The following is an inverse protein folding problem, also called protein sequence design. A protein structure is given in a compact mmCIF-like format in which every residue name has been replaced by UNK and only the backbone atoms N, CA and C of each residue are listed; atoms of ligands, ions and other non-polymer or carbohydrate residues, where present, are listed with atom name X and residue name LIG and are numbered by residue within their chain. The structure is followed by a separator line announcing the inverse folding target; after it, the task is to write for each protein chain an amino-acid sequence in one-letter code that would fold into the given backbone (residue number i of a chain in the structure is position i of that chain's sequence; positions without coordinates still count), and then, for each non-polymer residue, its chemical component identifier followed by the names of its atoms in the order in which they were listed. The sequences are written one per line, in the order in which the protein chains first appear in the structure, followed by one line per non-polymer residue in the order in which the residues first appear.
data_IF_123176222502
#
_entry.id   IF_123176222502
#
_cell.length_a   1.000
_cell.length_b   1.000
_cell.length_c   1.000
_cell.angle_alpha   90.00
_cell.angle_beta   90.00
_cell.angle_gamma   90.00
#
_symmetry.space_group_name_H-M   'P 1'
#
loop_
_entity.id
_entity.type
_entity.pdbx_description
1 polymer ?
#
# COMPACT_ATOMS: atom_id res chain seq x y z
N UNK A 1 -18.84 5.65 -1.62
CA UNK A 1 -17.45 5.09 -1.73
C UNK A 1 -16.63 4.62 -2.92
N UNK A 2 -16.10 5.43 -3.15
CA UNK A 2 -15.54 5.14 -4.74
C UNK A 2 -14.36 3.75 -4.60
N UNK A 3 -14.59 2.92 -5.25
CA UNK A 3 -14.00 1.41 -5.38
C UNK A 3 -13.00 1.07 -6.29
N UNK A 4 -12.61 2.55 -7.66
CA UNK A 4 -11.80 2.54 -8.44
C UNK A 4 -10.69 2.41 -8.32
N UNK A 5 -9.91 2.18 -9.30
CA UNK A 5 -8.24 2.08 -9.27
C UNK A 5 -7.59 3.31 -9.50
N UNK A 6 -6.95 3.87 -8.93
CA UNK A 6 -6.62 5.15 -8.95
C UNK A 6 -5.00 4.60 -9.72
N UNK A 7 -5.27 3.95 -10.62
CA UNK A 7 -3.83 3.89 -11.77
C UNK A 7 -3.55 5.02 -12.45
N UNK A 8 -2.35 5.73 -12.66
CA UNK A 8 -2.30 6.74 -13.54
C UNK A 8 -1.49 6.00 -15.33
N UNK A 9 0.05 5.93 -14.43
CA UNK A 9 0.59 5.18 -15.47
C UNK A 9 1.72 4.54 -15.23
N UNK A 10 1.97 3.85 -16.13
CA UNK A 10 3.62 2.48 -16.37
C UNK A 10 2.78 1.20 -16.26
N UNK A 11 3.16 0.41 -16.59
CA UNK A 11 3.04 -1.34 -16.71
C UNK A 11 2.71 -1.17 -15.02
N UNK A 12 1.62 -2.15 -14.26
CA UNK A 12 1.16 -2.79 -13.53
C UNK A 12 2.05 -4.12 -13.02
N UNK A 13 2.25 -4.80 -13.90
CA UNK A 13 3.32 -6.33 -14.24
C UNK A 13 1.95 -6.88 -13.36
N UNK A 14 0.74 -7.46 -13.72
CA UNK A 14 -0.13 -8.16 -12.26
C UNK A 14 -0.14 -9.55 -12.17
N UNK A 15 -0.19 -9.66 -11.04
CA UNK A 15 -0.34 -10.78 -10.43
C UNK A 15 -1.87 -11.99 -10.00
N UNK A 16 -1.76 -12.91 -10.29
CA UNK A 16 -3.02 -13.44 -9.24
C UNK A 16 -2.68 -14.03 -8.09
N UNK A 17 -3.42 -13.47 -7.16
CA UNK A 17 -3.26 -13.89 -5.29
C UNK A 17 -4.56 -14.21 -4.98
N UNK A 18 -4.26 -15.03 -3.92
CA UNK A 18 -5.63 -15.81 -3.82
C UNK A 18 -6.19 -14.66 -2.35
N UNK A 19 -7.20 -14.44 -1.91
CA UNK A 19 -7.72 -13.66 -1.34
C UNK A 19 -8.07 -14.49 -0.20
N UNK A 20 -8.14 -14.14 1.64
CA UNK A 20 -8.17 -15.13 2.57
C UNK A 20 -10.06 -14.87 2.70
N UNK A 21 -10.40 -16.20 3.17
CA UNK A 21 -11.85 -15.86 3.00
C UNK A 21 -12.37 -15.20 4.50
N UNK A 22 -13.03 -14.61 4.64
CA UNK A 22 -13.42 -13.83 6.07
C UNK A 22 -13.07 -12.61 5.90
N UNK A 23 -12.27 -11.98 4.72
CA UNK A 23 -12.00 -10.76 4.68
C UNK A 23 -11.89 -10.42 3.07
N UNK A 24 -13.14 -9.37 2.93
CA UNK A 24 -13.17 -8.37 1.62
C UNK A 24 -11.83 -7.68 1.09
N UNK A 25 -11.94 -7.35 -0.18
CA UNK A 25 -11.43 -7.04 -0.81
C UNK A 25 -11.56 -5.91 -1.45
N UNK A 26 -11.26 -4.25 -1.43
CA UNK A 26 -12.24 -3.65 -2.75
C UNK A 26 -10.17 -3.01 -3.56
N UNK A 27 -10.94 -2.69 -4.93
CA UNK A 27 -10.20 -2.39 -5.83
C UNK A 27 -9.50 -0.70 -5.29
N UNK A 28 -7.85 -1.08 -5.23
CA UNK A 28 -7.18 0.26 -4.82
C UNK A 28 -6.54 0.28 -3.29
N UNK A 29 -6.87 -1.02 -2.83
CA UNK A 29 -6.62 -1.12 -1.62
C UNK A 29 -5.07 -1.45 -1.56
N UNK A 30 -3.96 -1.23 -0.44
CA UNK A 30 -3.13 -1.31 -0.39
C UNK A 30 -2.96 -2.58 -0.10
N UNK A 31 -2.32 -4.06 -0.63
CA UNK A 31 -2.27 -5.40 -0.03
C UNK A 31 -0.58 -5.65 0.54
N UNK A 32 -0.66 -6.91 1.80
CA UNK A 32 0.05 -7.48 1.86
C UNK A 32 0.18 -8.71 2.00
N UNK A 33 1.01 -9.62 1.85
CA UNK A 33 0.72 -11.10 1.74
C UNK A 33 0.89 -11.84 2.67
N UNK A 34 -0.18 -12.61 3.69
CA UNK A 34 0.18 -13.31 4.91
C UNK A 34 1.03 -14.14 5.28
N UNK A 35 0.92 -14.86 6.00
CA UNK A 35 1.88 -16.35 6.41
C UNK A 35 1.21 -17.70 5.81
N UNK A 36 0.63 -17.38 5.34
CA UNK A 36 -0.16 -18.37 5.00
C UNK A 36 -0.08 -18.44 3.12
N UNK A 37 -0.22 -17.34 2.67
CA UNK A 37 0.28 -16.81 1.53
C UNK A 37 -0.96 -16.02 0.44
N UNK A 38 -2.29 -15.51 1.69
CA UNK A 38 -2.97 -14.79 0.67
C UNK A 38 -2.81 -13.41 0.89
N UNK A 39 -3.34 -12.61 0.00
CA UNK A 39 -3.38 -10.86 -0.51
C UNK A 39 -4.30 -10.30 0.91
N UNK A 40 -3.96 -10.10 1.20
CA UNK A 40 -4.97 -9.18 2.83
C UNK A 40 -4.82 -7.83 2.39
N UNK A 41 -5.94 -6.80 2.93
CA UNK A 41 -5.29 -5.40 3.37
C UNK A 41 -5.04 -4.87 4.36
N UNK A 42 -4.36 -4.04 3.83
CA UNK A 42 -2.69 -3.23 4.96
C UNK A 42 -3.37 -3.13 6.34
N UNK A 43 -5.04 -2.62 6.33
CA UNK A 43 -5.62 -2.50 7.45
C UNK A 43 -6.04 -3.86 8.80
N UNK A 44 -5.65 -5.56 8.04
CA UNK A 44 -5.83 -6.58 8.70
C UNK A 44 -4.37 -6.67 9.11
N UNK A 45 -3.34 -5.91 8.71
CA UNK A 45 -2.00 -6.16 9.59
C UNK A 45 -1.91 -6.16 10.98
N UNK A 46 -1.20 -7.48 11.46
CA UNK A 46 -1.45 -7.42 12.97
C UNK A 46 -0.20 -6.75 13.50
N UNK A 47 -0.51 -5.29 14.57
CA UNK A 47 0.73 -4.54 14.69
C UNK A 47 0.93 -4.87 16.42
N UNK A 48 1.93 -4.71 17.00
CA UNK A 48 2.46 -4.81 18.58
C UNK A 48 3.03 -3.69 19.03
N UNK A 49 2.66 -2.88 18.95
CA UNK A 49 2.95 -1.27 19.16
C UNK A 49 3.48 -1.43 20.96
N UNK A 50 2.86 -2.02 21.79
CA UNK A 50 3.29 -2.32 23.26
C UNK A 50 4.75 -2.61 22.90
N UNK A 51 5.35 -3.49 21.85
CA UNK A 51 6.74 -4.30 21.85
C UNK A 51 7.39 -4.23 20.76
N UNK A 52 6.83 -3.31 20.14
CA UNK A 52 7.66 -2.52 18.61
C UNK A 52 7.17 -1.45 18.37
N UNK A 53 8.74 -0.61 18.35
CA UNK A 53 8.54 0.62 17.26
C UNK A 53 7.89 0.99 16.25
N UNK A 54 7.33 2.26 16.17
CA UNK A 54 6.61 2.56 14.42
C UNK A 54 7.36 1.97 13.19
N UNK A 55 8.59 2.55 13.54
CA UNK A 55 9.68 2.28 12.47
C UNK A 55 9.62 0.55 12.34
N UNK A 56 9.70 -0.10 13.66
CA UNK A 56 10.26 -1.69 13.05
C UNK A 56 8.78 -2.03 12.30
N UNK A 57 7.33 -1.70 12.87
CA UNK A 57 5.99 -1.82 12.57
C UNK A 57 5.93 -2.18 10.89
N UNK A 58 6.65 -0.41 10.50
CA UNK A 58 6.16 0.05 9.11
C UNK A 58 7.09 -1.12 8.27
N UNK A 59 8.86 -1.57 9.13
CA UNK A 59 9.74 -2.58 7.99
C UNK A 59 8.70 -3.69 8.07
N UNK A 60 8.09 -4.53 8.74
CA UNK A 60 7.78 -5.85 8.84
C UNK A 60 6.59 -5.72 8.11
N UNK A 61 6.12 -4.46 7.82
CA UNK A 61 4.43 -4.49 6.74
C UNK A 61 5.29 -4.49 5.57
N UNK A 62 6.51 -3.23 5.17
CA UNK A 62 7.25 -3.64 3.76
C UNK A 62 7.64 -4.89 3.57
N UNK A 63 8.47 -5.50 4.15
CA UNK A 63 8.58 -7.06 4.28
C UNK A 63 7.73 -7.60 3.22
N UNK A 64 6.23 -7.34 3.54
CA UNK A 64 5.69 -8.05 3.18
C UNK A 64 4.77 -7.37 2.44
N UNK A 65 4.72 -6.49 1.90
CA UNK A 65 4.15 -5.67 0.69
C UNK A 65 3.83 -6.32 -0.82
N UNK A 66 2.62 -6.33 -1.22
CA UNK A 66 2.32 -7.19 -2.38
C UNK A 66 2.25 -6.47 -3.38
N UNK A 67 1.09 -5.30 -3.46
CA UNK A 67 0.90 -4.44 -4.21
C UNK A 67 -0.47 -4.01 -3.87
N UNK A 68 -1.47 -3.60 -4.99
CA UNK A 68 -2.19 -2.97 -5.15
C UNK A 68 -3.53 -3.85 -5.82
N UNK A 69 -4.46 -3.94 -5.27
CA UNK A 69 -5.62 -4.97 -5.46
C UNK A 69 -6.38 -4.19 -6.99
N UNK A 70 -6.57 -4.99 -7.92
CA UNK A 70 -7.12 -4.62 -9.40
C UNK A 70 -8.09 -4.82 -9.43
N UNK A 71 -8.64 -5.92 -8.27
CA UNK A 71 -10.51 -6.41 -8.22
C UNK A 71 -10.80 -6.25 -7.31
N UNK A 72 -12.23 -6.32 -7.10
CA UNK A 72 -12.81 -6.70 -5.79
C UNK A 72 -12.99 -8.02 -5.37
N UNK A 73 -13.36 -8.42 -3.86
CA UNK A 73 -13.70 -9.94 -3.77
C UNK A 73 -14.75 -9.43 -2.55
N UNK A 74 -15.44 -10.12 -2.24
CA UNK A 74 -16.61 -9.85 -1.05
C UNK A 74 -16.33 -10.38 0.08
N UNK A 75 -15.05 -11.63 0.13
CA UNK A 75 -14.99 -12.33 1.30
C UNK A 75 -15.05 -13.37 1.55
N UNK A 76 -16.18 -13.72 0.93
CA UNK A 76 -17.26 -14.85 1.28
C UNK A 76 -17.01 -16.52 0.71
N UNK A 77 -15.63 -16.47 0.41
CA UNK A 77 -14.87 -17.44 -0.14
C UNK A 77 -13.05 -17.22 -0.48
N UNK A 78 -12.53 -18.01 -0.44
CA UNK A 78 -11.31 -18.18 -1.39
C UNK A 78 -11.63 -17.74 -2.81
N UNK A 79 -11.09 -16.42 -2.80
CA UNK A 79 -10.95 -16.33 -4.97
C UNK A 79 -9.57 -15.54 -5.27
N UNK A 80 -9.12 -15.83 -6.47
CA UNK A 80 -7.83 -15.13 -6.95
C UNK A 80 -8.40 -13.75 -7.64
N UNK A 81 -7.44 -12.93 -7.43
CA UNK A 81 -7.71 -11.19 -7.95
C UNK A 81 -6.63 -11.06 -8.46
N UNK A 82 -6.16 -10.15 -8.98
CA UNK A 82 -5.58 -9.40 -9.81
C UNK A 82 -4.88 -8.09 -8.92
N UNK A 83 -3.64 -8.29 -8.91
CA UNK A 83 -2.75 -6.98 -8.22
C UNK A 83 -1.73 -6.20 -9.03
N UNK A 84 -1.78 -5.72 -8.98
CA UNK A 84 -0.60 -4.50 -9.37
C UNK A 84 0.43 -4.26 -8.34
N UNK A 85 1.86 -5.13 -9.01
CA UNK A 85 3.26 -5.13 -8.19
C UNK A 85 4.26 -4.09 -8.37
N UNK A 86 3.90 -2.94 -9.59
CA UNK A 86 4.62 -1.72 -10.16
C UNK A 86 3.17 -1.07 -10.63
N UNK A 87 3.65 0.07 -10.33
CA UNK A 87 2.80 1.44 -11.31
C UNK A 87 2.79 2.46 -10.21
N UNK A 88 2.55 3.81 -11.42
CA UNK A 88 2.05 5.02 -10.63
C UNK A 88 0.68 4.87 -10.24
N UNK A 89 0.47 5.51 -8.96
CA UNK A 89 -1.16 5.75 -8.38
C UNK A 89 -1.25 6.48 -7.86
N UNK A 90 -2.68 7.43 -7.63
CA UNK A 90 -2.97 8.40 -6.70
C UNK A 90 -3.42 7.77 -5.74
N UNK A 91 -2.77 8.05 -4.38
CA UNK A 91 -3.45 7.61 -2.86
C UNK A 91 -3.93 9.19 -2.23
N UNK A 92 -4.33 8.98 -1.29
CA UNK A 92 -4.49 9.60 0.06
C UNK A 92 -3.21 10.31 0.81
N UNK A 93 -3.12 11.82 0.90
CA UNK A 93 -2.05 11.81 1.86
C UNK A 93 -2.21 11.90 3.32
N UNK A 94 -1.52 11.65 4.50
CA UNK A 94 -1.65 12.72 6.10
C UNK A 94 -1.74 13.33 5.97
N UNK A 95 -1.79 14.34 6.94
CA UNK A 95 -1.78 15.87 6.93
C UNK A 95 -0.20 16.63 6.50
N UNK A 96 -0.56 17.80 5.55
CA UNK A 96 1.00 18.12 4.77
C UNK A 96 1.72 18.13 5.70
N UNK A 97 2.82 18.07 5.27
CA UNK A 97 3.82 17.62 6.17
C UNK A 97 4.47 19.32 6.37
N UNK A 98 5.01 19.33 7.24
CA UNK A 98 5.80 20.75 7.91
C UNK A 98 6.62 21.50 6.76
N UNK A 99 7.76 20.08 5.79
CA UNK A 99 8.24 20.64 4.77
C UNK A 99 7.55 20.31 3.19
N UNK A 100 8.14 20.99 2.60
CA UNK A 100 7.33 20.19 1.01
C UNK A 100 8.00 19.16 0.85
N UNK A 101 7.38 18.06 -0.03
CA UNK A 101 7.95 16.63 -0.10
C UNK A 101 9.15 17.03 -1.64
N UNK A 102 9.73 16.50 -2.00
CA UNK A 102 10.33 16.43 -2.66
C UNK A 102 10.26 15.13 -3.98
N UNK A 103 10.50 15.33 -5.69
CA UNK A 103 10.51 13.84 -6.42
C UNK A 103 11.31 13.04 -5.46
N UNK A 104 10.77 11.85 -5.39
CA UNK A 104 11.49 10.20 -4.64
C UNK A 104 11.51 10.60 -3.34
N UNK A 105 10.63 11.17 -2.71
CA UNK A 105 10.12 11.15 -1.18
C UNK A 105 9.53 9.77 -0.93
N UNK A 106 10.26 9.05 0.04
CA UNK A 106 9.73 7.81 0.14
C UNK A 106 8.70 7.87 1.24
N UNK A 107 7.84 6.95 0.51
CA UNK A 107 5.96 6.82 1.49
C UNK A 107 6.25 5.67 1.60
N UNK A 108 5.14 5.27 2.92
CA UNK A 108 4.69 4.10 2.96
C UNK A 108 3.15 3.91 3.92
N UNK A 109 2.49 2.71 3.68
CA UNK A 109 1.39 2.63 4.89
C UNK A 109 1.00 3.52 5.73
N UNK A 110 0.25 4.89 6.12
CA UNK A 110 0.07 5.32 7.42
C UNK A 110 -0.22 4.32 8.08
N UNK A 111 0.67 4.70 9.16
CA UNK A 111 0.24 3.64 10.78
C UNK A 111 -0.46 4.42 11.86
N UNK A 112 -1.92 4.74 11.88
CA UNK A 112 -2.44 5.50 12.56
C UNK A 112 -2.06 4.89 14.02
N UNK A 113 -2.09 6.39 14.91
CA UNK A 113 -2.19 6.14 16.12
C UNK A 113 -2.56 4.96 17.15
N UNK A 114 -3.68 4.62 16.42
CA UNK A 114 -3.85 3.51 17.03
C UNK A 114 -3.52 1.76 16.68
N UNK A 115 -2.38 2.16 16.39
CA UNK A 115 -1.47 1.06 15.50
C UNK A 115 -2.07 0.43 14.18
N UNK A 116 -2.87 0.93 13.31
CA UNK A 116 -3.53 -0.03 11.86
C UNK A 116 -3.01 0.85 11.00
N UNK A 117 -3.04 -0.16 9.90
CA UNK A 117 -2.07 0.51 8.66
C UNK A 117 -3.37 0.90 8.16
N UNK A 118 -3.61 1.74 7.18
CA UNK A 118 -4.51 2.65 6.20
C UNK A 118 -4.31 1.43 5.15
N UNK A 119 -5.23 1.14 4.57
CA UNK A 119 -5.38 0.97 3.28
C UNK A 119 -5.14 1.75 1.94
N UNK A 120 -5.28 2.93 2.10
CA UNK A 120 -5.28 3.92 0.99
C UNK A 120 -4.69 5.01 1.03
N UNK A 121 -4.35 5.53 2.20
CA UNK A 121 -3.12 7.12 3.11
C UNK A 121 -2.01 6.09 3.34
N UNK A 122 -1.27 7.17 2.30
CA UNK A 122 0.50 7.37 2.99
C UNK A 122 1.29 8.29 3.54
N UNK A 123 2.11 8.14 3.96
CA UNK A 123 2.97 9.09 5.01
C UNK A 123 4.27 9.14 4.37
N UNK A 124 4.95 10.30 4.70
CA UNK A 124 6.31 10.00 4.12
C UNK A 124 6.84 8.91 5.29
N UNK A 125 8.08 8.40 4.72
CA UNK A 125 8.51 7.58 5.38
C UNK A 125 10.51 7.85 5.14
N UNK A 126 11.30 6.71 5.77
CA UNK A 126 13.15 6.63 5.40
C UNK A 126 12.66 5.31 4.29
N UNK A 127 14.05 5.79 3.71
CA UNK A 127 14.21 4.20 2.45
C UNK A 127 13.88 2.83 3.19
N UNK A 128 14.13 2.36 4.29
CA UNK A 128 14.16 1.47 4.70
C UNK A 128 12.86 0.66 5.08
N UNK A 129 11.86 1.58 4.94
CA UNK A 129 10.70 0.81 5.10
C UNK A 129 9.50 1.47 3.91
N UNK A 130 9.98 2.07 2.90
CA UNK A 130 9.36 2.96 1.48
C UNK A 130 8.85 1.67 1.01
N UNK A 131 7.44 2.26 0.51
CA UNK A 131 6.51 0.84 -0.33
C UNK A 131 6.61 1.73 -1.34
N UNK A 132 6.58 2.87 -1.69
CA UNK A 132 6.35 4.10 -2.66
C UNK A 132 7.49 5.39 -2.58
N UNK A 133 7.21 5.88 -3.93
CA UNK A 133 8.10 7.23 -4.44
C UNK A 133 7.15 8.10 -4.74
N UNK A 134 7.42 9.40 -4.59
CA UNK A 134 6.45 10.22 -5.17
C UNK A 134 7.01 11.21 -6.52
N UNK A 135 6.04 11.14 -7.34
CA UNK A 135 6.52 11.03 -8.47
C UNK A 135 6.10 12.32 -9.18
N UNK A 136 5.51 12.95 -8.91
CA UNK A 136 4.91 14.37 -9.10
C UNK A 136 4.54 15.18 -8.10
N UNK A 137 4.99 16.27 -8.60
CA UNK A 137 4.56 17.75 -7.00
C UNK A 137 3.69 18.53 -8.47
N UNK A 138 3.42 18.65 -9.59
CA UNK A 138 2.65 19.70 -10.48
C UNK A 138 1.66 18.97 -10.58
N UNK A 139 0.03 19.61 -10.73
CA UNK A 139 -1.25 19.02 -11.10
C UNK A 139 -1.66 17.71 -10.30
N UNK A 140 -1.24 17.89 -8.92
CA UNK A 140 -1.70 17.02 -8.27
C UNK A 140 -3.05 17.45 -7.22
N UNK A 141 -3.98 16.83 -8.03
CA UNK A 141 -5.28 17.11 -6.28
C UNK A 141 -4.72 17.27 -5.12
N UNK A 142 -5.26 18.37 -4.39
CA UNK A 142 -5.53 18.87 -2.86
C UNK A 142 -5.54 17.27 -2.11
N UNK A 143 -4.75 17.43 -1.06
CA UNK A 143 -4.98 16.08 -0.47
C UNK A 143 -4.22 14.56 -1.04
N UNK A 144 -4.22 14.75 -2.31
CA UNK A 144 -3.47 13.32 -3.12
C UNK A 144 -1.94 13.25 -2.69
N UNK A 145 -1.17 12.49 -3.25
CA UNK A 145 -0.29 12.01 -4.27
C UNK A 145 -0.14 11.23 -5.04
N UNK A 146 0.85 11.55 -6.34
CA UNK A 146 0.99 10.22 -7.18
C UNK A 146 2.36 9.87 -7.06
N UNK A 147 2.47 8.46 -7.04
CA UNK A 147 3.60 7.75 -6.16
C UNK A 147 3.55 6.28 -7.30
N UNK A 148 4.81 6.00 -7.49
CA UNK A 148 5.17 4.70 -7.99
C UNK A 148 5.30 4.11 -6.66
N UNK A 149 4.86 2.36 -7.13
CA UNK A 149 4.64 1.51 -6.10
C UNK A 149 5.75 0.27 -6.53
N UNK A 150 6.03 -0.71 -5.44
CA UNK A 150 7.14 -1.63 -6.02
C UNK A 150 7.00 -2.91 -5.20
N UNK A 151 6.53 -4.27 -5.14
CA UNK A 151 6.25 -4.49 -4.27
C UNK A 151 7.01 -5.33 -3.75
N UNK A 152 7.13 -5.42 -2.73
CA UNK A 152 8.49 -6.02 -2.10
C UNK A 152 8.80 -8.01 -2.32
N UNK A 153 7.45 -8.46 -2.29
CA UNK A 153 7.75 -9.70 -2.24
C UNK A 153 7.70 -10.15 -3.87
N UNK A 154 7.52 -9.94 -5.12
CA UNK A 154 7.41 -9.59 -6.34
C UNK A 154 8.83 -8.99 -6.87
N UNK A 155 8.84 -7.89 -6.40
CA UNK A 155 9.69 -6.55 -6.99
C UNK A 155 10.85 -6.10 -6.29
N UNK A 156 12.38 -7.08 -5.88
CA UNK A 156 12.82 -6.77 -4.90
C UNK A 156 14.04 -5.59 -5.44
N UNK A 157 14.19 -4.98 -4.94
CA UNK A 157 15.03 -3.18 -4.70
C UNK A 157 16.38 -3.81 -4.66
N UNK A 158 17.17 -3.68 -5.54
CA UNK A 158 18.66 -3.90 -5.29
C UNK A 158 19.67 -2.93 -5.42
#
# INVERSE_FOLDING_TARGET
MSSNLNWRWGETQPISARTREGVPVTIGQLLYMDDDGYAVPASFFDTFMDLRTRAEEQKRFRDRFLGIAMQNSVGNTVRNIRVATVGTFEFDMTNAPDEPMLLGQYLTSWLTPRGRFSDRTLEPCGSDVAIAKLTHLENVPAGKVYVMIKSTIIQRWE
#
